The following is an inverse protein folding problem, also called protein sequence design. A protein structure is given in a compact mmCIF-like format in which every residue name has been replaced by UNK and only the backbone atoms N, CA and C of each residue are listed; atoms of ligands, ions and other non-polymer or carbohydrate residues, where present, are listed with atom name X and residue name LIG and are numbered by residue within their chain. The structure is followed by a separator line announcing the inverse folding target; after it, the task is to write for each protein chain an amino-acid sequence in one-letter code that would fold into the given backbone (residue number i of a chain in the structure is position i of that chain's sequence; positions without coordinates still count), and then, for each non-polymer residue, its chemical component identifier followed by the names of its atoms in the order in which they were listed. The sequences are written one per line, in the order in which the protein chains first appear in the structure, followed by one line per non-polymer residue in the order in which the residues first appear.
data_IF_704881584900
#
_entry.id   IF_704881584900
#
_cell.length_a   1.000
_cell.length_b   1.000
_cell.length_c   1.000
_cell.angle_alpha   90.00
_cell.angle_beta   90.00
_cell.angle_gamma   90.00
#
_symmetry.space_group_name_H-M   'P 1'
#
loop_
_entity.id
_entity.type
_entity.pdbx_description
1 polymer ?
#
# COMPACT_ATOMS: atom_id res chain seq x y z
N UNK A 1 9.77 -3.91 8.66
CA UNK A 1 8.87 -4.33 8.88
C UNK A 1 9.04 -5.90 9.65
N UNK A 2 9.38 -6.93 8.78
CA UNK A 2 10.33 -7.92 9.69
C UNK A 2 11.66 -7.20 10.16
N UNK A 3 11.83 -6.79 11.03
CA UNK A 3 13.38 -6.08 11.32
C UNK A 3 13.93 -7.18 11.85
N UNK A 4 13.65 -8.17 12.77
CA UNK A 4 14.50 -9.41 12.76
C UNK A 4 14.98 -10.67 11.67
N UNK A 5 14.32 -10.31 10.81
CA UNK A 5 14.30 -11.28 9.75
C UNK A 5 13.90 -12.32 10.00
N UNK A 6 12.79 -12.96 11.13
CA UNK A 6 12.47 -13.81 11.43
C UNK A 6 11.28 -14.76 10.65
N UNK A 7 11.10 -14.09 9.19
CA UNK A 7 9.99 -14.17 8.07
C UNK A 7 8.60 -13.89 8.71
N UNK A 8 8.50 -13.74 10.27
CA UNK A 8 7.11 -13.02 10.21
C UNK A 8 6.97 -11.56 10.70
N UNK A 9 5.97 -11.06 10.64
CA UNK A 9 6.28 -9.50 11.50
C UNK A 9 5.29 -9.84 12.82
N UNK A 10 5.57 -9.37 13.96
CA UNK A 10 4.72 -9.54 15.01
C UNK A 10 4.36 -8.23 15.81
N UNK A 11 3.60 -8.32 16.48
CA UNK A 11 2.65 -6.82 16.85
C UNK A 11 3.89 -5.73 17.29
N UNK A 12 4.66 -5.69 18.12
CA UNK A 12 5.71 -4.62 18.53
C UNK A 12 6.38 -4.48 16.92
N UNK A 13 6.63 -5.20 16.09
CA UNK A 13 7.54 -4.38 15.10
C UNK A 13 6.42 -4.09 13.82
N UNK A 14 4.91 -4.42 13.92
CA UNK A 14 4.03 -3.78 12.83
C UNK A 14 3.32 -2.50 13.52
N UNK A 15 3.41 -2.61 14.79
CA UNK A 15 3.55 -1.38 16.05
C UNK A 15 4.24 0.27 15.54
N UNK A 16 5.32 -0.31 15.82
CA UNK A 16 6.73 0.37 15.24
C UNK A 16 6.59 1.10 13.73
N UNK A 17 6.14 -0.19 12.37
CA UNK A 17 6.24 0.14 11.55
C UNK A 17 4.90 1.20 11.11
N UNK A 18 3.80 1.19 11.72
CA UNK A 18 2.45 2.05 11.79
C UNK A 18 2.81 3.26 11.97
N UNK A 19 3.74 3.56 13.35
CA UNK A 19 4.38 5.28 13.43
C UNK A 19 5.65 5.72 13.07
N UNK A 20 6.40 4.93 12.80
CA UNK A 20 7.27 5.40 12.02
C UNK A 20 7.68 5.50 10.48
N UNK A 21 7.00 4.69 10.18
CA UNK A 21 7.30 5.13 8.70
C UNK A 21 5.96 5.27 8.24
N UNK A 22 4.78 4.77 8.62
CA UNK A 22 2.77 5.50 8.01
C UNK A 22 3.05 6.59 9.00
N UNK A 23 3.46 6.42 9.89
CA UNK A 23 3.04 7.89 10.78
C UNK A 23 1.43 8.01 11.23
N UNK A 24 0.85 6.91 11.36
CA UNK A 24 -0.54 6.90 12.38
C UNK A 24 -0.17 6.91 13.36
N UNK A 25 -1.67 7.83 14.06
CA UNK A 25 -0.97 8.57 15.33
C UNK A 25 -2.75 7.37 15.64
N UNK A 26 -2.84 7.45 17.14
CA UNK A 26 -4.10 6.90 18.23
C UNK A 26 -4.71 6.08 17.54
N UNK A 27 -6.33 6.40 17.32
CA UNK A 27 -7.03 5.32 17.14
C UNK A 27 -7.21 4.70 15.80
N UNK A 28 -6.21 5.30 14.94
CA UNK A 28 -5.95 5.07 13.10
C UNK A 28 -5.02 3.69 13.30
N UNK A 29 -4.02 4.15 14.04
CA UNK A 29 -3.29 3.07 14.15
C UNK A 29 -3.66 1.58 14.51
N UNK A 30 -4.44 1.90 15.86
CA UNK A 30 -5.16 0.52 16.62
C UNK A 30 -6.04 0.18 15.63
N UNK A 31 -6.97 0.73 15.00
CA UNK A 31 -7.68 0.13 14.03
C UNK A 31 -6.82 -1.27 12.35
N UNK A 32 -5.78 -0.08 12.26
CA UNK A 32 -4.52 -0.73 11.28
C UNK A 32 -3.69 -2.27 11.62
N UNK A 33 -3.23 -1.94 13.03
CA UNK A 33 -2.99 -2.99 13.65
C UNK A 33 -3.93 -4.01 13.90
N UNK A 34 -5.09 -3.54 14.19
CA UNK A 34 -6.01 -5.19 14.04
C UNK A 34 -6.27 -5.23 12.74
N UNK A 35 -6.51 -4.50 12.18
CA UNK A 35 -6.83 -5.22 10.79
C UNK A 35 -5.56 -6.31 10.32
N UNK A 36 -3.91 -5.87 9.93
CA UNK A 36 -3.20 -6.23 10.12
C UNK A 36 -2.90 -7.83 10.60
N UNK A 37 -3.25 -7.80 11.84
CA UNK A 37 -3.10 -9.18 12.97
C UNK A 37 -4.53 -10.18 12.73
N UNK A 38 -5.45 -9.89 11.91
CA UNK A 38 -6.95 -10.30 11.91
C UNK A 38 -7.36 -10.35 13.52
N UNK A 39 -7.43 -9.47 13.66
CA UNK A 39 -7.75 -9.41 15.57
C UNK A 39 -6.72 -10.57 15.89
N UNK A 40 -6.84 -11.59 16.14
CA UNK A 40 -6.00 -12.47 17.36
C UNK A 40 -4.78 -13.12 17.13
N UNK A 41 -4.27 -12.80 15.76
CA UNK A 41 -3.09 -13.26 15.39
C UNK A 41 -1.86 -12.85 15.92
N UNK A 42 -0.52 -13.45 16.76
CA UNK A 42 0.35 -12.76 17.35
C UNK A 42 1.63 -12.60 16.03
N UNK A 43 1.36 -13.62 14.94
CA UNK A 43 2.37 -13.16 13.90
C UNK A 43 1.59 -13.27 12.54
N UNK A 44 2.02 -12.82 11.93
CA UNK A 44 1.71 -12.46 10.33
C UNK A 44 2.87 -12.79 9.22
N UNK A 45 2.69 -14.20 8.55
CA UNK A 45 4.22 -14.19 7.49
C UNK A 45 3.81 -13.61 6.39
N UNK A 46 4.86 -13.51 5.55
CA UNK A 46 4.90 -12.96 4.10
C UNK A 46 4.01 -13.54 3.20
N UNK A 47 3.39 -14.85 3.22
CA UNK A 47 2.83 -15.58 2.70
C UNK A 47 0.89 -15.26 3.26
N UNK A 48 0.49 -14.97 4.39
CA UNK A 48 -0.37 -14.36 5.13
C UNK A 48 -0.84 -12.95 3.83
N UNK A 49 0.46 -12.15 4.04
CA UNK A 49 -0.04 -10.76 3.69
C UNK A 49 -0.01 -11.10 1.85
N UNK A 50 0.23 -12.01 1.24
CA UNK A 50 -0.26 -11.90 -0.40
C UNK A 50 -1.00 -12.64 -0.24
N UNK A 51 -1.96 -14.00 0.46
CA UNK A 51 -2.70 -14.16 0.40
C UNK A 51 -4.07 -13.28 0.60
N UNK A 52 -3.65 -12.43 1.39
CA UNK A 52 -4.69 -11.01 2.07
C UNK A 52 -5.15 -10.39 0.45
N UNK A 53 -3.63 -9.98 0.12
CA UNK A 53 -3.43 -9.09 -1.34
C UNK A 53 -4.39 -10.05 -2.30
N UNK A 54 -4.08 -11.03 -2.33
CA UNK A 54 -5.02 -11.77 -3.33
C UNK A 54 -6.29 -12.10 -3.52
N UNK A 55 -6.98 -12.13 -2.52
CA UNK A 55 -8.21 -11.94 -1.79
C UNK A 55 -9.07 -10.40 -2.10
N UNK A 56 -7.96 -9.64 -2.09
CA UNK A 56 -8.47 -8.18 -1.82
C UNK A 56 -9.25 -7.70 -3.42
N UNK A 57 -10.39 -7.00 -3.17
CA UNK A 57 -10.44 -6.18 -4.03
C UNK A 57 -10.43 -5.29 -5.24
N UNK A 58 -9.16 -4.85 -4.83
CA UNK A 58 -8.35 -3.60 -4.91
C UNK A 58 -7.60 -4.34 -6.02
N UNK A 59 -6.75 -5.74 -6.07
CA UNK A 59 -6.35 -6.25 -6.67
C UNK A 59 -7.17 -6.02 -8.03
N UNK A 60 -8.60 -6.06 -8.23
CA UNK A 60 -9.65 -6.57 -9.20
C UNK A 60 -9.61 -5.06 -9.87
N UNK A 61 -9.37 -4.16 -9.12
CA UNK A 61 -9.10 -2.71 -10.03
C UNK A 61 -9.06 -2.33 -11.27
N UNK A 62 -10.22 -2.05 -12.17
CA UNK A 62 -9.85 -1.46 -13.32
C UNK A 62 -8.64 -0.33 -13.32
N UNK A 63 -8.25 0.03 -14.40
CA UNK A 63 -7.27 1.36 -14.71
C UNK A 63 -7.98 2.82 -14.13
N UNK A 64 -9.57 2.70 -14.56
CA UNK A 64 -10.34 3.58 -14.33
C UNK A 64 -10.27 3.93 -12.67
N UNK A 65 -10.86 2.70 -11.76
CA UNK A 65 -10.68 2.79 -10.53
C UNK A 65 -9.67 3.51 -9.95
N UNK A 66 -8.32 2.76 -10.43
CA UNK A 66 -7.20 3.15 -10.15
C UNK A 66 -6.38 4.72 -10.26
N UNK A 67 -6.97 5.05 -11.17
CA UNK A 67 -7.02 6.97 -11.26
C UNK A 67 -8.02 7.15 -10.38
N UNK A 68 -9.03 7.06 -10.17
CA UNK A 68 -10.11 7.29 -9.30
C UNK A 68 -9.26 7.33 -7.49
N UNK A 69 -8.85 6.34 -7.02
CA UNK A 69 -7.59 6.34 -6.13
C UNK A 69 -6.78 7.26 -6.41
N UNK A 70 -5.96 7.51 -7.24
CA UNK A 70 -4.79 7.99 -7.63
C UNK A 70 -5.31 9.73 -7.74
N UNK A 71 -6.32 10.26 -8.08
CA UNK A 71 -6.86 11.49 -7.97
C UNK A 71 -7.57 11.77 -6.72
N UNK A 72 -8.22 11.35 -5.96
CA UNK A 72 -8.95 11.32 -4.99
C UNK A 72 -8.52 11.02 -3.63
N UNK A 73 -7.53 9.83 -3.68
CA UNK A 73 -7.11 9.65 -2.13
C UNK A 73 -5.69 9.70 -2.03
N UNK A 74 -4.67 9.59 -3.40
CA UNK A 74 -3.62 10.29 -3.47
C UNK A 74 -3.45 11.71 -3.65
N UNK A 75 -4.38 12.37 -3.81
CA UNK A 75 -4.77 13.78 -4.78
C UNK A 75 -3.42 13.99 -5.91
N UNK A 76 -3.26 13.13 -7.12
CA UNK A 76 -2.08 13.60 -7.97
C UNK A 76 -2.61 13.23 -9.24
N UNK A 77 -3.81 13.86 -9.49
CA UNK A 77 -4.22 13.73 -11.06
C UNK A 77 -3.51 13.94 -11.63
N UNK A 78 -2.67 14.92 -12.31
CA UNK A 78 -1.67 14.66 -13.05
C UNK A 78 -0.76 13.72 -13.83
N UNK A 79 -0.95 12.34 -12.90
CA UNK A 79 -0.38 10.87 -13.49
C UNK A 79 -1.54 10.10 -13.92
N UNK A 80 -2.92 10.57 -13.74
CA UNK A 80 -3.47 9.34 -14.31
C UNK A 80 -3.23 9.27 -16.06
N UNK A 81 -3.19 10.05 -16.42
CA UNK A 81 -2.92 9.89 -18.06
C UNK A 81 -1.82 8.89 -18.28
N UNK A 82 -1.17 8.95 -17.29
CA UNK A 82 0.05 7.94 -17.65
C UNK A 82 -0.21 6.20 -16.97
N UNK A 83 -1.20 6.23 -16.37
CA UNK A 83 -1.79 4.81 -16.09
C UNK A 83 -3.07 4.38 -17.10
N UNK A 84 -3.47 4.82 -17.96
CA UNK A 84 -4.51 5.33 -19.21
C UNK A 84 -3.73 5.02 -19.63
N UNK A 85 -1.89 5.64 -20.23
CA UNK A 85 -1.40 5.18 -21.52
C UNK A 85 -0.64 3.75 -21.42
N UNK A 86 -0.39 3.30 -19.90
CA UNK A 86 0.19 1.91 -20.27
C UNK A 86 -0.79 0.98 -19.53
N UNK A 87 -2.10 0.92 -19.58
CA UNK A 87 -2.91 0.10 -18.96
C UNK A 87 -2.77 -0.52 -17.86
N UNK A 88 -2.52 0.32 -16.98
CA UNK A 88 -2.00 -0.07 -15.41
C UNK A 88 -3.48 -0.13 -14.91
N UNK A 89 -3.71 -1.22 -13.61
CA UNK A 89 -4.44 -1.70 -13.02
C UNK A 89 -4.12 -1.98 -11.78
N UNK A 90 -5.26 -2.46 -10.86
CA UNK A 90 -4.99 -2.47 -9.52
C UNK A 90 -3.53 -3.70 -9.40
N UNK A 91 -4.01 -4.48 -9.69
CA UNK A 91 -2.46 -5.87 -9.45
C UNK A 91 -1.37 -5.08 -9.81
N UNK A 92 -1.03 -3.70 -10.44
CA UNK A 92 0.01 -2.82 -10.15
C UNK A 92 0.43 -2.08 -9.00
N UNK A 93 -0.81 -2.54 -7.94
CA UNK A 93 -0.41 -1.50 -6.42
C UNK A 93 0.54 -1.92 -5.50
N UNK A 94 0.81 -3.46 -5.36
CA UNK A 94 1.98 -3.76 -4.48
C UNK A 94 3.24 -3.34 -5.20
N UNK A 95 3.35 -3.14 -6.96
CA UNK A 95 4.93 -2.68 -7.01
C UNK A 95 4.63 -1.31 -7.05
N UNK A 96 3.53 -0.58 -6.39
CA UNK A 96 3.55 0.47 -6.38
C UNK A 96 4.11 1.19 -5.06
N UNK A 97 3.76 -0.18 -3.99
CA UNK A 97 4.22 -0.08 -2.48
C UNK A 97 5.18 -0.31 -2.00
N UNK A 98 6.45 -0.48 -3.10
CA UNK A 98 7.47 -1.01 -2.65
C UNK A 98 8.19 0.72 -2.89
N UNK A 99 9.15 1.14 -2.21
CA UNK A 99 9.86 2.32 -1.68
C UNK A 99 10.63 2.47 -2.93
N UNK A 100 11.87 1.52 -3.38
CA UNK A 100 12.77 1.85 -3.93
C UNK A 100 12.35 1.57 -5.29
N UNK A 101 10.93 1.26 -5.84
CA UNK A 101 10.59 1.10 -7.16
C UNK A 101 10.70 1.83 -8.44
N UNK A 102 11.56 1.17 -9.29
CA UNK A 102 12.03 1.60 -10.36
C UNK A 102 10.91 1.55 -11.45
N UNK A 103 9.24 1.33 -11.29
CA UNK A 103 8.17 1.17 -11.71
C UNK A 103 7.80 2.63 -11.22
N UNK A 104 7.48 3.24 -10.56
CA UNK A 104 7.20 4.50 -10.55
C UNK A 104 7.98 6.03 -11.51
N UNK A 105 8.91 5.26 -11.77
CA UNK A 105 10.16 6.48 -12.31
C UNK A 105 10.51 5.87 -13.94
N UNK A 106 10.63 4.64 -14.20
CA UNK A 106 10.36 4.14 -15.19
C UNK A 106 9.04 3.78 -16.57
N UNK A 107 8.61 3.33 -15.68
CA UNK A 107 6.87 2.95 -15.90
C UNK A 107 6.26 3.94 -15.79
N UNK A 108 6.09 4.41 -14.90
CA UNK A 108 4.85 5.86 -14.85
C UNK A 108 5.37 7.19 -14.53
N UNK A 109 6.70 7.18 -15.04
CA UNK A 109 7.44 8.23 -15.53
C UNK A 109 7.27 9.38 -14.46
N UNK A 110 7.33 9.05 -13.21
CA UNK A 110 6.88 9.71 -11.90
C UNK A 110 8.47 10.42 -11.62
N UNK A 111 9.07 11.52 -11.66
CA UNK A 111 10.60 12.03 -11.15
C UNK A 111 10.48 12.66 -9.75
N UNK A 112 9.19 13.13 -9.43
CA UNK A 112 8.95 13.94 -8.06
C UNK A 112 9.17 12.96 -6.81
N UNK A 113 10.18 12.87 -6.19
CA UNK A 113 10.29 12.44 -4.71
C UNK A 113 9.42 12.08 -3.84
N UNK A 114 9.21 13.33 -3.77
CA UNK A 114 8.00 13.81 -3.03
C UNK A 114 6.75 12.76 -3.29
N UNK A 115 6.01 13.11 -4.66
CA UNK A 115 4.72 12.17 -5.09
C UNK A 115 5.13 10.44 -5.27
N UNK A 116 6.23 10.27 -5.54
CA UNK A 116 6.84 9.07 -5.73
C UNK A 116 6.48 8.43 -3.82
N UNK A 117 6.69 9.15 -2.65
CA UNK A 117 6.82 8.88 -1.36
C UNK A 117 5.40 8.80 -1.23
N UNK A 118 4.55 9.30 -1.47
CA UNK A 118 3.52 9.82 -1.33
C UNK A 118 2.51 8.72 -1.90
N UNK A 119 3.01 8.11 -3.00
CA UNK A 119 2.42 7.03 -3.43
C UNK A 119 2.61 5.83 -3.39
N UNK A 120 3.87 5.56 -3.03
CA UNK A 120 3.99 4.41 -2.19
C UNK A 120 3.60 4.33 -0.77
N UNK A 121 3.20 5.14 0.33
CA UNK A 121 2.54 5.12 1.49
C UNK A 121 1.19 4.85 1.02
N UNK A 122 0.51 5.79 0.40
CA UNK A 122 -0.36 5.13 -0.20
C UNK A 122 -1.27 3.94 -0.66
N UNK A 123 -0.30 3.38 -1.55
CA UNK A 123 -0.12 1.95 -2.14
C UNK A 123 -0.13 0.71 -0.92
N UNK A 124 1.00 1.18 -0.10
CA UNK A 124 1.21 0.84 1.06
C UNK A 124 0.28 0.10 1.50
N UNK A 125 -0.99 1.53 1.97
CA UNK A 125 -2.10 1.45 3.26
C UNK A 125 -3.44 0.62 2.34
N UNK A 126 -3.16 0.56 1.14
CA UNK A 126 -4.03 -0.01 0.26
C UNK A 126 -3.77 -1.70 0.68
N UNK A 127 -2.87 -2.02 0.03
CA UNK A 127 -2.09 -3.33 -0.30
C UNK A 127 -2.47 -4.43 1.26
N UNK A 128 -2.05 -3.57 2.67
CA UNK A 128 -1.86 -4.18 3.74
C UNK A 128 -2.91 -4.21 4.31
N UNK A 129 -4.15 -3.09 4.35
CA UNK A 129 -5.39 -2.58 5.08
C UNK A 129 -6.12 -2.90 4.06
N UNK A 130 -6.51 -2.72 3.13
CA UNK A 130 -7.77 -2.59 2.00
C UNK A 130 -8.06 -1.13 1.78
N UNK A 131 -8.39 -0.43 0.81
CA UNK A 131 -9.53 0.40 0.73
C UNK A 131 -10.06 1.23 1.13
N UNK A 132 -10.26 1.65 2.30
CA UNK A 132 -11.56 2.67 2.76
C UNK A 132 -11.71 3.75 2.45
N UNK A 133 -12.36 3.61 1.32
CA UNK A 133 -12.90 5.14 0.81
C UNK A 133 -13.92 5.84 2.15
N UNK A 134 -13.05 6.35 2.56
CA UNK A 134 -13.39 7.75 3.50
C UNK A 134 -13.67 8.96 2.82
#
# INVERSE_FOLDING_TARGET
MDDDQSGSIDRFESNDFLKEDMKFGGSDREKREKAFHHNNDEQITVDDLWEAWFASEERTWTTAQLMNWLENSVKLPQYSNNLIARNIDGRALPRMAVANSSFLSHELGIKNAVHKHKIHLKALDVVLFGFSGS
#
